data_IF_678503740058
#
_entry.id   IF_678503740058
#
_cell.length_a   1.000
_cell.length_b   1.000
_cell.length_c   1.000
_cell.angle_alpha   90.00
_cell.angle_beta   90.00
_cell.angle_gamma   90.00
#
_symmetry.space_group_name_H-M   'P 1'
#
loop_
_entity.id
_entity.type
_entity.pdbx_description
1 polymer ?
#
# COMPACT_ATOMS: atom_id res chain seq x y z
N UNK A 1 13.55 10.43 -10.18
CA UNK A 1 13.34 10.42 -11.78
C UNK A 1 12.31 11.06 -12.43
N UNK A 2 11.44 10.86 -12.21
CA UNK A 2 9.99 11.44 -13.19
C UNK A 2 9.85 13.41 -13.18
N UNK A 3 10.15 13.41 -12.15
CA UNK A 3 10.87 15.21 -12.28
C UNK A 3 11.60 15.71 -12.68
N UNK A 4 12.45 15.14 -13.12
CA UNK A 4 14.26 15.34 -13.66
C UNK A 4 13.89 14.80 -15.21
N UNK A 5 13.21 14.14 -15.77
CA UNK A 5 12.61 13.35 -16.89
C UNK A 5 11.85 15.02 -17.43
N UNK A 6 10.63 15.12 -16.55
CA UNK A 6 9.92 16.18 -17.08
C UNK A 6 10.89 17.73 -17.11
N UNK A 7 11.35 18.21 -16.03
CA UNK A 7 12.24 19.53 -16.46
C UNK A 7 12.96 19.50 -17.72
N UNK A 8 13.88 18.42 -18.04
CA UNK A 8 14.29 17.95 -19.57
C UNK A 8 14.34 17.49 -20.29
N UNK A 9 13.17 16.92 -20.45
CA UNK A 9 12.61 15.98 -21.51
C UNK A 9 11.03 16.39 -21.65
N UNK A 10 10.31 17.26 -21.02
CA UNK A 10 8.95 17.03 -20.98
C UNK A 10 8.39 15.76 -20.17
N UNK A 11 7.05 16.18 -19.95
CA UNK A 11 6.00 15.01 -19.39
C UNK A 11 6.02 13.87 -19.75
N UNK A 12 5.71 14.19 -21.18
CA UNK A 12 5.76 13.14 -22.71
C UNK A 12 6.90 11.58 -22.15
N UNK A 13 7.93 12.31 -21.27
CA UNK A 13 9.27 11.25 -21.60
C UNK A 13 8.74 10.21 -19.88
N UNK A 14 8.20 10.58 -19.53
CA UNK A 14 7.79 9.28 -18.64
C UNK A 14 7.12 8.37 -19.15
N UNK A 15 6.14 8.72 -20.06
CA UNK A 15 5.22 7.84 -20.36
C UNK A 15 6.15 6.90 -21.54
N UNK A 16 7.37 7.68 -21.92
CA UNK A 16 8.39 6.47 -23.05
C UNK A 16 8.79 5.86 -22.50
N UNK A 17 9.19 6.20 -21.14
CA UNK A 17 10.34 5.37 -20.17
C UNK A 17 9.28 4.65 -19.48
N UNK A 18 8.34 4.10 -19.10
CA UNK A 18 7.52 3.49 -18.89
C UNK A 18 6.79 2.51 -20.00
N UNK A 19 6.48 3.03 -20.92
CA UNK A 19 6.48 2.20 -21.67
C UNK A 19 7.49 1.04 -22.73
N UNK A 20 8.69 1.66 -22.30
CA UNK A 20 10.05 0.99 -22.69
C UNK A 20 10.28 0.27 -21.68
N UNK A 21 10.35 0.26 -20.27
CA UNK A 21 10.39 -0.58 -19.00
C UNK A 21 9.52 -1.71 -19.38
N UNK A 22 8.16 -1.08 -19.82
CA UNK A 22 7.15 -2.58 -19.67
C UNK A 22 7.12 -3.40 -21.02
N UNK A 23 7.36 -3.15 -22.25
CA UNK A 23 8.13 -4.02 -23.33
C UNK A 23 9.16 -4.70 -22.73
N UNK A 24 10.67 -4.32 -22.08
CA UNK A 24 11.54 -4.54 -21.83
C UNK A 24 11.32 -6.24 -20.99
N UNK A 25 9.80 -6.16 -20.10
CA UNK A 25 9.10 -6.47 -18.82
C UNK A 25 8.49 -7.82 -19.71
N UNK A 26 7.95 -7.60 -20.86
CA UNK A 26 6.92 -8.18 -21.58
C UNK A 26 7.80 -9.25 -22.52
N UNK A 27 9.30 -9.02 -22.78
CA UNK A 27 10.10 -9.69 -23.37
C UNK A 27 10.67 -10.94 -22.64
N UNK A 28 11.35 -9.71 -21.22
CA UNK A 28 11.87 -10.75 -20.40
C UNK A 28 11.17 -11.90 -19.74
N UNK A 29 9.81 -11.81 -19.69
CA UNK A 29 8.81 -12.65 -19.34
C UNK A 29 8.84 -13.62 -20.39
N UNK A 30 8.25 -13.12 -21.52
CA UNK A 30 8.21 -13.84 -22.82
C UNK A 30 9.12 -15.15 -22.95
N UNK A 31 10.04 -14.43 -22.70
CA UNK A 31 11.13 -15.85 -22.87
C UNK A 31 11.74 -16.14 -21.67
N UNK A 32 11.95 -16.26 -20.32
CA UNK A 32 11.61 -16.44 -19.28
C UNK A 32 10.81 -17.30 -17.94
N UNK A 33 9.93 -17.08 -18.56
CA UNK A 33 8.61 -17.90 -18.00
C UNK A 33 8.28 -19.06 -18.84
N UNK A 34 8.89 -20.76 -18.21
CA UNK A 34 8.94 -21.44 -18.85
C UNK A 34 6.93 -21.71 -18.83
N UNK A 35 6.20 -22.06 -19.96
CA UNK A 35 4.68 -22.41 -20.17
C UNK A 35 4.24 -23.65 -19.20
N UNK A 36 4.39 -23.70 -18.01
CA UNK A 36 4.09 -24.84 -17.28
C UNK A 36 2.53 -25.03 -16.59
N UNK A 37 1.83 -24.62 -17.82
CA UNK A 37 0.13 -24.81 -17.42
C UNK A 37 0.02 -25.01 -18.66
N UNK A 38 -0.99 -26.79 -18.24
CA UNK A 38 -1.40 -27.89 -19.03
C UNK A 38 -2.86 -26.83 -19.43
N UNK A 39 -3.27 -26.69 -20.87
CA UNK A 39 -4.05 -26.22 -21.65
C UNK A 39 -5.02 -25.88 -20.16
N UNK A 40 -5.79 -25.25 -19.62
CA UNK A 40 -7.09 -25.06 -19.29
C UNK A 40 -8.39 -24.96 -20.11
N UNK A 41 -9.21 -26.73 -20.06
CA UNK A 41 -9.81 -26.80 -20.56
C UNK A 41 -11.12 -25.13 -19.89
N UNK A 42 -11.41 -24.32 -21.34
CA UNK A 42 -12.34 -23.53 -21.03
C UNK A 42 -13.82 -23.79 -20.75
N UNK A 43 -13.85 -23.51 -19.40
CA UNK A 43 -15.17 -24.45 -19.21
C UNK A 43 -16.72 -23.63 -19.68
N UNK A 44 -17.36 -24.25 -20.22
CA UNK A 44 -18.71 -23.64 -21.41
C UNK A 44 -19.34 -22.28 -20.48
N UNK A 45 -19.42 -22.21 -18.75
CA UNK A 45 -19.51 -21.40 -17.88
C UNK A 45 -18.68 -20.83 -17.14
N UNK A 46 -17.50 -20.12 -18.05
CA UNK A 46 -16.49 -19.38 -17.13
C UNK A 46 -17.17 -18.16 -16.34
N UNK A 47 -18.40 -17.37 -16.94
CA UNK A 47 -18.45 -16.19 -16.01
C UNK A 47 -19.06 -16.46 -14.99
N UNK A 48 -20.16 -17.44 -14.85
CA UNK A 48 -20.68 -18.44 -14.06
C UNK A 48 -19.51 -19.22 -12.41
N UNK A 49 -18.74 -19.48 -13.08
CA UNK A 49 -17.32 -19.89 -12.50
C UNK A 49 -16.35 -19.12 -11.22
N UNK A 50 -16.82 -18.07 -12.40
CA UNK A 50 -15.82 -16.54 -11.82
C UNK A 50 -16.74 -16.15 -10.92
N UNK A 51 -18.22 -15.77 -11.27
CA UNK A 51 -18.89 -15.35 -9.95
C UNK A 51 -19.07 -15.96 -8.32
N UNK A 52 -19.14 -17.28 -8.84
CA UNK A 52 -19.36 -18.17 -7.93
C UNK A 52 -18.05 -18.04 -6.69
N UNK A 53 -16.42 -17.96 -7.70
CA UNK A 53 -15.65 -17.59 -6.85
C UNK A 53 -15.61 -16.15 -6.08
N UNK A 54 -15.33 -15.40 -7.34
CA UNK A 54 -15.92 -14.13 -6.01
C UNK A 54 -17.03 -14.22 -5.29
N UNK A 55 -18.29 -14.81 -5.32
CA UNK A 55 -19.02 -14.76 -3.92
C UNK A 55 -18.43 -15.81 -2.85
N UNK A 56 -17.82 -16.99 -2.80
CA UNK A 56 -17.44 -17.38 -2.15
C UNK A 56 -16.06 -16.63 -0.98
N UNK A 57 -15.07 -16.31 -1.91
CA UNK A 57 -14.59 -14.78 -1.48
C UNK A 57 -14.62 -13.76 -0.26
N UNK A 58 -16.15 -13.24 -0.64
CA UNK A 58 -16.74 -12.35 -0.26
C UNK A 58 -17.42 -12.58 1.11
N UNK A 59 -18.00 -13.79 0.54
CA UNK A 59 -18.54 -14.85 1.97
C UNK A 59 -17.42 -15.44 3.28
N UNK A 60 -16.14 -15.07 2.75
CA UNK A 60 -15.50 -15.77 3.87
C UNK A 60 -14.78 -14.06 4.88
N UNK A 61 -15.24 -14.33 5.81
CA UNK A 61 -14.49 -13.28 6.55
C UNK A 61 -13.73 -12.84 7.04
N UNK A 62 -12.94 -13.85 7.19
CA UNK A 62 -11.10 -13.93 7.23
C UNK A 62 -10.62 -13.13 6.04
N UNK A 63 -10.79 -13.81 4.86
CA UNK A 63 -10.87 -12.89 3.59
C UNK A 63 -10.99 -11.36 4.09
N UNK A 64 -12.16 -11.73 3.42
CA UNK A 64 -12.31 -9.40 3.62
C UNK A 64 -11.56 -9.06 4.86
N UNK A 65 -11.53 -9.54 6.62
CA UNK A 65 -10.08 -8.74 7.24
C UNK A 65 -8.75 -8.57 6.30
N UNK A 66 -8.83 -9.54 5.89
CA UNK A 66 -7.31 -9.77 5.04
C UNK A 66 -7.25 -8.33 4.11
N UNK A 67 -8.45 -8.46 2.91
CA UNK A 67 -8.65 -7.20 2.34
C UNK A 67 -8.67 -5.97 2.96
N UNK A 68 -9.26 -5.69 3.89
CA UNK A 68 -9.73 -4.62 4.76
C UNK A 68 -8.10 -3.93 5.23
N UNK A 69 -7.38 -5.00 5.93
CA UNK A 69 -5.91 -4.44 5.86
C UNK A 69 -4.97 -3.70 4.90
N UNK A 70 -5.32 -4.50 3.49
CA UNK A 70 -4.36 -4.23 2.62
C UNK A 70 -5.25 -3.18 1.62
N UNK A 71 -6.25 -2.28 1.80
CA UNK A 71 -7.02 -1.76 2.09
C UNK A 71 -6.95 -0.58 2.28
N UNK A 72 -6.87 -0.70 4.10
CA UNK A 72 -6.87 0.92 4.27
C UNK A 72 -5.37 1.02 4.64
N UNK A 73 -4.42 0.18 4.30
CA UNK A 73 -2.55 0.31 4.06
C UNK A 73 -2.66 1.38 3.18
N UNK A 74 -3.39 0.84 2.16
CA UNK A 74 -3.39 1.97 0.94
C UNK A 74 -3.89 2.93 1.03
N UNK A 75 -4.68 3.12 1.22
CA UNK A 75 -5.87 4.23 1.44
C UNK A 75 -4.91 5.38 2.38
N UNK A 76 -4.19 4.74 3.21
CA UNK A 76 -3.52 5.82 3.83
C UNK A 76 -1.95 6.28 3.37
N UNK A 77 -1.76 5.50 2.58
CA UNK A 77 -0.34 5.61 1.20
C UNK A 77 -0.84 6.39 0.49
N UNK A 78 -1.96 6.73 -0.31
CA UNK A 78 -2.58 7.51 -0.90
C UNK A 78 -3.09 8.49 -0.57
N UNK A 79 -3.28 8.68 0.76
CA UNK A 79 -3.45 9.83 1.16
C UNK A 79 -2.60 10.86 1.43
N UNK A 80 -1.50 10.11 1.96
CA UNK A 80 -0.56 11.09 2.16
C UNK A 80 0.35 11.34 0.88
N UNK A 81 0.38 10.28 -0.12
CA UNK A 81 1.06 10.98 -1.58
C UNK A 81 -0.07 11.96 -2.31
N UNK A 82 -0.96 12.32 -1.79
CA UNK A 82 -2.22 13.30 -2.59
C UNK A 82 -1.80 14.74 -1.71
N UNK A 83 -1.22 14.27 -0.78
CA UNK A 83 -1.42 15.47 0.51
C UNK A 83 0.44 16.54 0.18
N UNK A 84 0.89 15.32 0.26
CA UNK A 84 2.50 15.98 0.40
C UNK A 84 2.98 17.06 -0.77
N UNK A 85 2.63 17.25 -1.75
CA UNK A 85 2.93 18.03 -2.31
C UNK A 85 2.48 19.78 -1.48
N UNK A 86 1.44 19.70 -1.75
CA UNK A 86 0.28 20.89 -0.73
C UNK A 86 0.69 21.39 0.92
N UNK A 87 1.36 19.91 1.63
CA UNK A 87 1.87 19.84 2.78
C UNK A 87 3.57 20.74 2.97
N UNK A 88 4.14 20.20 1.65
CA UNK A 88 5.72 20.32 1.55
C UNK A 88 5.50 22.06 0.98
N UNK A 89 4.66 22.03 0.39
CA UNK A 89 4.64 23.79 -0.75
C UNK A 89 4.46 24.61 1.01
N UNK A 90 3.12 24.14 2.01
CA UNK A 90 3.45 25.06 3.20
C UNK A 90 4.57 25.05 4.18
N UNK A 91 5.26 24.36 3.96
CA UNK A 91 7.13 24.70 4.55
C UNK A 91 7.89 25.29 3.39
N UNK A 92 7.85 25.51 2.66
CA UNK A 92 8.62 26.23 1.17
C UNK A 92 9.59 25.39 0.59
N UNK A 93 8.71 24.02 0.69
CA UNK A 93 9.65 23.21 -0.26
C UNK A 93 8.95 23.02 -1.92
N UNK A 94 9.40 23.75 -2.98
CA UNK A 94 9.67 23.75 -4.13
C UNK A 94 9.21 22.13 -4.65
N UNK A 95 8.16 22.83 -6.00
CA UNK A 95 8.27 21.04 -6.67
C UNK A 95 9.69 20.29 -7.05
N UNK A 96 10.75 21.02 -7.20
CA UNK A 96 11.98 20.18 -7.27
C UNK A 96 12.44 19.22 -5.95
N UNK A 97 12.35 19.72 -4.94
CA UNK A 97 12.23 19.36 -3.83
C UNK A 97 11.05 17.79 -3.41
N UNK A 98 10.32 18.30 -3.75
CA UNK A 98 8.90 17.17 -3.06
C UNK A 98 9.61 16.11 -3.78
N UNK A 99 9.68 15.39 -4.72
CA UNK A 99 10.13 14.00 -5.32
C UNK A 99 11.14 13.33 -4.53
N UNK A 100 12.05 14.19 -3.63
CA UNK A 100 13.01 13.75 -2.78
C UNK A 100 12.55 13.16 -1.44
N UNK A 101 11.39 13.95 -0.64
CA UNK A 101 10.30 13.59 0.09
C UNK A 101 9.77 12.35 0.02
N UNK A 102 8.81 12.66 -1.13
CA UNK A 102 8.07 10.82 -1.88
C UNK A 102 8.69 9.95 -1.62
N UNK A 103 10.31 10.14 -2.68
CA UNK A 103 10.76 8.45 -2.43
C UNK A 103 10.82 7.99 -1.23
N UNK A 104 11.61 8.72 0.08
CA UNK A 104 11.98 8.13 1.70
C UNK A 104 11.02 7.15 1.71
N UNK A 105 9.35 6.84 1.28
CA UNK A 105 8.46 6.46 1.82
C UNK A 105 9.17 5.06 1.06
N UNK A 106 8.95 4.86 -0.22
CA UNK A 106 8.89 3.68 -0.72
C UNK A 106 10.64 2.66 -0.41
N UNK A 107 11.37 3.77 -0.47
CA UNK A 107 12.51 3.32 0.09
C UNK A 107 12.37 2.22 1.65
N UNK A 108 11.81 3.27 2.80
CA UNK A 108 11.80 2.73 3.90
C UNK A 108 11.02 1.39 3.85
N UNK A 109 9.58 1.08 2.97
CA UNK A 109 9.33 -0.31 2.60
C UNK A 109 9.71 -0.92 2.20
N UNK A 110 10.76 -0.74 1.53
CA UNK A 110 12.16 -1.60 0.68
C UNK A 110 12.79 -2.44 1.97
N UNK A 111 13.30 -1.53 3.03
CA UNK A 111 13.69 -1.95 3.51
C UNK A 111 12.86 -2.87 4.87
N UNK A 112 11.45 -2.52 5.05
CA UNK A 112 11.02 -3.10 5.94
C UNK A 112 10.08 -4.47 5.15
N UNK A 113 9.74 -4.59 4.12
CA UNK A 113 10.06 -5.57 3.35
C UNK A 113 11.34 -7.05 3.29
N UNK A 114 12.22 -5.99 3.32
CA UNK A 114 13.75 -6.93 3.17
C UNK A 114 13.90 -7.65 4.99
N UNK A 115 13.24 -6.82 5.76
CA UNK A 115 12.87 -7.40 7.52
C UNK A 115 11.63 -8.30 7.66
N UNK A 116 11.12 -8.19 6.63
CA UNK A 116 9.84 -9.39 6.59
C UNK A 116 10.26 -10.83 6.01
N UNK A 117 10.73 -10.60 4.88
CA UNK A 117 11.32 -11.41 4.15
C UNK A 117 12.64 -12.26 5.09
N UNK A 118 13.10 -11.64 5.81
CA UNK A 118 14.38 -12.44 6.57
C UNK A 118 13.85 -12.80 8.11
N UNK A 119 12.78 -12.54 8.72
CA UNK A 119 12.41 -12.42 9.96
C UNK A 119 10.92 -13.42 9.71
N UNK A 120 9.93 -13.55 8.69
CA UNK A 120 8.94 -14.02 8.91
C UNK A 120 9.08 -15.66 9.30
N UNK A 121 10.27 -16.44 9.19
CA UNK A 121 9.84 -17.56 9.57
C UNK A 121 10.09 -17.80 11.19
N UNK A 122 10.61 -17.18 11.50
CA UNK A 122 11.50 -17.16 13.12
C UNK A 122 9.98 -16.30 13.63
N UNK A 123 9.62 -15.19 12.95
CA UNK A 123 8.33 -14.48 14.14
C UNK A 123 6.96 -14.99 14.15
N UNK A 124 7.08 -14.95 12.73
CA UNK A 124 5.70 -15.38 11.96
C UNK A 124 5.07 -14.47 11.50
N UNK A 125 3.77 -14.37 10.44
CA UNK A 125 3.00 -13.81 10.11
C UNK A 125 2.04 -12.76 11.25
N UNK A 126 2.05 -13.53 12.14
CA UNK A 126 0.73 -12.44 13.04
C UNK A 126 1.82 -11.60 13.28
N UNK A 127 2.59 -11.90 14.42
CA UNK A 127 3.68 -10.59 14.94
C UNK A 127 4.01 -9.68 14.32
N UNK A 128 4.79 -10.07 12.85
CA UNK A 128 4.51 -8.92 11.96
C UNK A 128 4.14 -8.18 11.53
N UNK A 129 2.62 -8.71 11.17
CA UNK A 129 1.77 -8.08 10.78
C UNK A 129 1.44 -6.83 12.13
N UNK A 130 1.40 -7.72 13.23
CA UNK A 130 1.34 -6.56 14.40
C UNK A 130 2.25 -5.41 14.44
N UNK A 131 3.54 -5.83 14.55
CA UNK A 131 4.46 -5.12 14.94
C UNK A 131 4.48 -3.84 13.90
N UNK A 132 4.00 -4.42 12.27
CA UNK A 132 4.09 -3.17 11.33
C UNK A 132 2.84 -2.28 11.38
N UNK A 133 1.87 -2.90 11.84
CA UNK A 133 0.52 -1.98 12.46
C UNK A 133 1.09 -0.97 13.21
N UNK A 134 1.68 -1.76 14.48
CA UNK A 134 1.97 -0.59 15.47
C UNK A 134 3.08 0.09 15.11
N UNK A 135 3.96 0.07 14.04
CA UNK A 135 5.11 0.65 13.69
C UNK A 135 4.31 2.03 12.91
N UNK A 136 3.16 2.02 12.36
CA UNK A 136 2.44 2.67 11.20
C UNK A 136 1.61 3.30 12.17
N UNK A 137 1.03 3.06 13.19
CA UNK A 137 0.29 3.91 14.28
C UNK A 137 1.12 4.73 15.18
N UNK A 138 2.06 4.47 15.37
CA UNK A 138 3.15 5.50 15.86
C UNK A 138 3.80 6.08 15.13
N UNK A 139 3.92 5.86 13.86
CA UNK A 139 4.67 6.79 13.32
C UNK A 139 3.72 7.82 12.68
N UNK A 140 2.38 8.00 12.40
CA UNK A 140 1.46 8.60 12.05
C UNK A 140 1.20 9.64 13.42
N UNK A 141 0.92 8.90 14.56
CA UNK A 141 0.57 9.92 16.07
C UNK A 141 2.07 10.53 16.04
N UNK A 142 3.40 10.18 15.92
CA UNK A 142 4.21 11.40 16.14
C UNK A 142 4.42 12.12 14.99
N UNK A 143 4.19 12.13 14.09
CA UNK A 143 4.16 13.08 12.98
C UNK A 143 2.96 13.67 13.20
N UNK A 144 1.43 13.33 13.51
CA UNK A 144 0.64 14.27 14.37
C UNK A 144 1.15 14.93 15.22
N UNK A 145 1.60 14.50 16.58
CA UNK A 145 2.32 15.32 17.68
C UNK A 145 2.94 16.61 17.35
N UNK A 146 4.09 15.82 16.64
CA UNK A 146 5.09 16.95 15.80
C UNK A 146 4.38 18.32 15.22
N UNK A 147 3.72 18.15 14.27
CA UNK A 147 2.04 18.92 13.48
C UNK A 147 1.61 19.75 14.93
N UNK A 148 1.23 19.13 15.81
CA UNK A 148 0.49 19.99 16.73
C UNK A 148 1.28 20.81 17.79
N UNK A 149 2.43 20.77 17.71
CA UNK A 149 3.13 21.27 18.78
C UNK A 149 3.80 22.50 17.91
N UNK A 150 4.05 22.47 16.64
CA UNK A 150 4.16 23.59 15.54
C UNK A 150 5.44 23.49 15.29
N UNK A 151 6.08 22.30 14.97
CA UNK A 151 7.48 21.85 14.42
C UNK A 151 7.12 21.83 12.64
N UNK A 152 6.44 23.02 12.12
CA UNK A 152 5.96 22.67 10.93
C UNK A 152 7.53 23.11 10.25
N UNK A 153 7.95 22.00 9.69
CA UNK A 153 9.24 21.66 8.78
C UNK A 153 9.18 20.57 8.08
N UNK A 154 9.80 20.30 6.57
CA UNK A 154 10.00 19.04 6.45
C UNK A 154 10.70 17.90 6.79
N UNK A 155 11.35 18.15 7.44
CA UNK A 155 12.30 17.36 8.28
C UNK A 155 11.19 16.23 9.11
N UNK A 156 10.42 17.16 10.14
CA UNK A 156 9.42 16.71 11.65
C UNK A 156 8.28 15.96 10.40
N UNK A 157 7.78 16.52 9.40
CA UNK A 157 7.19 15.94 8.50
C UNK A 157 7.43 14.46 8.18
N UNK A 158 8.43 14.06 7.34
CA UNK A 158 8.84 13.26 6.78
C UNK A 158 9.72 12.09 7.28
N UNK A 159 10.38 12.06 8.74
CA UNK A 159 11.04 11.02 9.14
C UNK A 159 10.18 10.47 10.34
N UNK A 160 9.26 10.78 10.63
CA UNK A 160 8.43 9.99 11.19
C UNK A 160 7.45 8.64 10.19
N UNK A 161 7.55 9.25 8.95
CA UNK A 161 6.54 8.91 7.81
C UNK A 161 8.03 7.78 7.53
N UNK A 162 9.14 7.84 7.57
CA UNK A 162 9.79 6.64 7.03
C UNK A 162 9.65 5.29 7.96
N UNK A 163 9.14 5.53 9.36
CA UNK A 163 8.75 4.25 9.88
C UNK A 163 7.57 3.62 9.40
N UNK A 164 6.89 4.62 9.12
CA UNK A 164 5.42 3.93 8.26
C UNK A 164 5.94 3.61 7.34
N UNK A 165 6.85 4.14 6.17
CA UNK A 165 6.89 2.83 5.34
C UNK A 165 7.63 1.67 5.50
N UNK A 166 8.51 1.86 6.73
CA UNK A 166 8.59 -0.03 7.15
C UNK A 166 7.67 -0.34 7.74
N UNK A 167 6.73 -0.04 8.66
CA UNK A 167 5.57 -0.58 8.77
C UNK A 167 4.72 -1.31 7.85
N UNK A 168 4.22 -0.67 6.90
CA UNK A 168 3.82 -1.48 5.66
C UNK A 168 4.92 -2.50 5.04
N UNK A 169 5.82 -2.11 5.00
CA UNK A 169 6.94 -3.45 4.53
C UNK A 169 6.98 -4.65 5.41
N UNK A 170 6.52 -4.09 6.47
CA UNK A 170 6.17 -5.62 7.79
C UNK A 170 4.89 -6.17 7.58
N UNK A 171 3.86 -5.38 7.21
CA UNK A 171 2.61 -5.88 7.58
C UNK A 171 1.92 -6.32 5.84
N UNK A 172 2.44 -5.54 4.75
CA UNK A 172 1.35 -5.87 3.64
C UNK A 172 2.30 -7.14 3.35
N UNK A 173 3.20 -7.37 2.70
CA UNK A 173 3.65 -8.82 2.29
C UNK A 173 2.65 -10.10 3.03
N UNK A 174 3.09 -10.31 4.27
CA UNK A 174 2.02 -11.09 4.96
C UNK A 174 0.32 -10.97 4.92
N UNK A 175 0.22 -9.73 4.89
CA UNK A 175 -1.11 -9.89 4.55
C UNK A 175 -1.42 -10.41 3.50
N UNK A 176 -1.00 -9.86 2.04
CA UNK A 176 -1.27 -10.56 0.71
C UNK A 176 -1.21 -11.86 0.74
N UNK A 177 0.07 -12.31 1.00
CA UNK A 177 -0.04 -14.30 1.42
C UNK A 177 -0.58 -14.80 2.43
N UNK A 178 -1.52 -14.34 2.94
CA UNK A 178 -2.78 -14.62 4.34
C UNK A 178 -4.12 -14.67 3.01
N UNK A 179 -4.26 -13.37 2.04
CA UNK A 179 -5.29 -13.23 1.36
C UNK A 179 -5.26 -14.53 -0.05
N UNK A 180 -4.08 -14.65 -0.27
CA UNK A 180 -3.57 -15.72 -1.65
C UNK A 180 -4.07 -16.74 -1.08
N UNK A 181 -3.40 -17.22 0.13
CA UNK A 181 -2.99 -18.49 0.68
C UNK A 181 -4.15 -19.20 1.26
N UNK A 182 -5.31 -18.23 1.63
CA UNK A 182 -6.46 -18.58 1.99
C UNK A 182 -7.44 -19.84 1.52
N UNK A 183 -7.44 -19.90 0.54
CA UNK A 183 -8.25 -20.57 -0.66
C UNK A 183 -7.17 -20.93 -2.18
N UNK A 184 -6.51 -21.50 -1.81
CA UNK A 184 -5.23 -21.65 -3.29
C UNK A 184 -5.51 -22.37 -4.29
N UNK A 185 -6.99 -22.66 -4.55
CA UNK A 185 -7.63 -22.80 -5.76
C UNK A 185 -8.33 -21.66 -6.62
N UNK A 186 -8.44 -20.25 -5.89
CA UNK A 186 -9.15 -19.29 -6.08
C UNK A 186 -7.95 -18.45 -5.48
N UNK A 187 -6.40 -18.19 -5.93
CA UNK A 187 -5.81 -17.58 -5.59
C UNK A 187 -5.47 -16.02 -6.39
N UNK A 188 -5.75 -16.47 -7.90
CA UNK A 188 -6.26 -15.61 -8.96
C UNK A 188 -7.06 -14.47 -8.53
N UNK A 189 -8.57 -15.34 -8.37
CA UNK A 189 -9.73 -14.44 -7.76
C UNK A 189 -9.49 -13.38 -6.77
N UNK A 190 -8.37 -13.99 -5.60
CA UNK A 190 -8.24 -13.64 -4.25
C UNK A 190 -7.22 -12.19 -4.32
N UNK A 191 -6.15 -12.80 -5.52
CA UNK A 191 -5.20 -11.46 -5.85
C UNK A 191 -5.99 -10.44 -6.73
N UNK A 192 -7.10 -10.26 -7.21
CA UNK A 192 -8.09 -9.42 -8.24
C UNK A 192 -8.82 -8.71 -7.36
N UNK A 193 -9.48 -9.49 -6.14
CA UNK A 193 -10.56 -8.64 -5.34
C UNK A 193 -9.93 -7.68 -4.34
N UNK A 194 -8.94 -8.60 -3.96
CA UNK A 194 -7.55 -7.69 -2.98
C UNK A 194 -6.81 -6.25 -3.48
N UNK A 195 -6.53 -6.48 -5.51
CA UNK A 195 -6.02 -5.55 -5.82
C UNK A 195 -7.23 -4.42 -6.24
N UNK A 196 -8.36 -4.98 -6.39
CA UNK A 196 -9.42 -3.93 -6.64
C UNK A 196 -10.28 -3.28 -5.57
N UNK A 197 -10.18 -3.86 -4.36
CA UNK A 197 -10.49 -3.40 -3.24
C UNK A 197 -9.19 -1.78 -2.55
N UNK A 198 -8.03 -2.71 -2.78
CA UNK A 198 -6.90 -1.45 -2.84
C UNK A 198 -6.92 -0.41 -3.91
N UNK A 199 -7.25 -0.12 -4.54
CA UNK A 199 -7.32 0.44 -5.94
C UNK A 199 -8.10 1.89 -4.97
N UNK A 200 -9.54 1.03 -5.24
CA UNK A 200 -10.61 1.93 -4.70
C UNK A 200 -10.33 2.54 -3.63
N UNK A 201 -10.37 1.80 -2.84
CA UNK A 201 -9.96 2.35 -1.38
C UNK A 201 -8.73 3.38 -1.56
N UNK A 202 -7.67 3.16 -2.21
CA UNK A 202 -6.63 4.19 -2.54
C UNK A 202 -7.34 5.58 -2.90
N UNK A 203 -7.84 5.33 -4.03
CA UNK A 203 -8.41 6.33 -4.91
C UNK A 203 -9.79 7.54 -3.72
N UNK A 204 -10.67 6.88 -2.77
CA UNK A 204 -10.99 7.35 -1.65
C UNK A 204 -10.00 7.84 -0.71
N UNK A 205 -8.93 7.33 -0.28
CA UNK A 205 -8.06 8.22 0.36
C UNK A 205 -7.62 9.10 0.06
N UNK A 206 -6.89 9.18 -1.48
CA UNK A 206 -6.58 10.54 -2.46
C UNK A 206 -7.76 11.65 -2.45
N UNK A 207 -8.54 10.93 -2.79
CA UNK A 207 -9.99 11.58 -3.20
C UNK A 207 -10.13 12.76 -1.31
N UNK A 208 -10.28 11.87 -0.63
CA UNK A 208 -10.60 12.23 0.98
C UNK A 208 -9.33 13.99 1.13
N UNK A 209 -8.04 13.66 1.04
CA UNK A 209 -7.83 14.94 1.28
C UNK A 209 -8.29 15.97 0.61
N UNK A 210 -8.64 16.18 -0.44
CA UNK A 210 -9.43 16.93 -1.26
C UNK A 210 -10.69 17.95 -0.53
N UNK A 211 -11.07 16.83 0.41
CA UNK A 211 -12.21 17.34 1.22
C UNK A 211 -12.07 18.49 2.48
N UNK A 212 -10.35 18.53 2.95
CA UNK A 212 -10.36 19.28 3.80
C UNK A 212 -9.12 20.19 3.65
N UNK A 213 -8.73 21.42 3.96
CA UNK A 213 -7.40 22.18 3.80
C UNK A 213 -6.44 21.41 4.33
N UNK A 214 -5.73 21.87 3.68
CA UNK A 214 -3.94 20.64 3.86
C UNK A 214 -2.84 22.12 4.24
N UNK A 215 -3.06 23.05 5.43
CA UNK A 215 -2.50 23.80 5.78
C UNK A 215 -1.65 23.30 7.19
N UNK A 216 -0.73 22.57 6.15
CA UNK A 216 0.02 22.06 7.26
C UNK A 216 -0.10 20.24 7.50
N UNK A 217 0.70 19.61 8.35
CA UNK A 217 0.53 17.94 8.48
C UNK A 217 -0.72 17.42 8.85
N UNK A 218 -1.45 18.41 10.03
CA UNK A 218 -2.43 18.58 10.86
C UNK A 218 -3.44 16.79 10.53
N UNK A 219 -4.37 18.40 9.57
CA UNK A 219 -5.32 17.66 8.79
C UNK A 219 -4.99 16.43 8.22
N UNK A 220 -4.41 16.11 7.43
CA UNK A 220 -3.06 14.70 6.86
C UNK A 220 -2.84 14.03 7.76
N UNK A 221 -2.76 14.01 9.32
CA UNK A 221 -1.90 13.19 10.36
C UNK A 221 -3.79 12.86 10.34
N UNK A 222 -4.70 13.55 10.78
CA UNK A 222 -5.92 12.77 11.45
C UNK A 222 -6.90 11.89 10.30
N UNK A 223 -6.51 12.17 9.05
CA UNK A 223 -7.12 11.69 7.82
C UNK A 223 -6.14 9.82 8.00
N UNK A 224 -4.97 9.89 7.63
CA UNK A 224 -4.23 8.94 8.26
C UNK A 224 -4.02 7.86 9.31
N UNK A 225 -3.88 8.63 10.66
CA UNK A 225 -4.77 8.15 11.62
C UNK A 225 -6.31 7.16 11.92
N UNK A 226 -6.57 8.01 10.93
CA UNK A 226 -8.35 7.31 10.99
C UNK A 226 -8.33 5.87 10.01
N UNK A 227 -8.01 6.01 8.55
CA UNK A 227 -7.39 4.74 7.93
C UNK A 227 -6.52 3.83 8.78
N UNK A 228 -5.67 4.02 8.99
CA UNK A 228 -4.46 3.43 10.13
C UNK A 228 -5.24 2.42 10.79
N UNK A 229 -6.20 3.26 11.59
CA UNK A 229 -6.89 2.79 12.71
C UNK A 229 -8.07 1.76 12.75
N UNK A 230 -8.62 2.27 10.73
CA UNK A 230 -9.72 1.04 10.69
C UNK A 230 -8.79 -0.21 10.59
N UNK A 231 -7.58 -0.06 9.97
CA UNK A 231 -6.86 -1.07 9.31
C UNK A 231 -5.99 -1.97 10.62
N UNK A 232 -6.07 -1.29 12.10
CA UNK A 232 -5.78 -2.22 13.14
C UNK A 232 -6.79 -2.60 13.50
N UNK A 233 -7.74 -2.19 13.73
CA UNK A 233 -9.59 -2.99 13.98
C UNK A 233 -9.63 -4.15 13.35
N UNK A 234 -9.22 -4.03 12.05
CA UNK A 234 -9.59 -5.21 10.97
C UNK A 234 -8.89 -6.57 11.20
N UNK A 235 -7.31 -5.75 11.52
CA UNK A 235 -6.16 -7.11 12.23
C UNK A 235 -6.75 -7.51 13.44
N UNK A 236 -7.21 -6.51 14.00
CA UNK A 236 -7.50 -6.98 16.13
C UNK A 236 -8.61 -8.22 15.48
N UNK A 237 -9.68 -8.23 14.57
CA UNK A 237 -10.55 -8.88 14.49
C UNK A 237 -10.11 -10.44 13.71
N UNK A 238 -9.37 -10.10 12.74
CA UNK A 238 -8.15 -11.46 12.26
C UNK A 238 -7.92 -12.20 13.64
N UNK A 239 -7.07 -11.31 14.12
CA UNK A 239 -6.14 -12.56 15.01
C UNK A 239 -6.96 -12.68 16.17
N UNK A 240 -8.51 -12.38 16.65
CA UNK A 240 -9.42 -13.01 17.31
C UNK A 240 -10.26 -14.56 16.73
N UNK A 241 -10.06 -14.72 15.32
CA UNK A 241 -10.83 -15.15 15.00
C UNK A 241 -10.06 -16.86 14.27
N UNK A 242 -8.64 -16.41 13.93
CA UNK A 242 -7.55 -17.10 13.46
C UNK A 242 -7.38 -18.29 15.13
N UNK A 243 -7.68 -19.28 14.66
CA UNK A 243 -7.04 -20.51 16.05
C UNK A 243 -5.41 -20.16 16.21
N UNK A 244 -5.10 -20.59 17.72
CA UNK A 244 -3.71 -20.32 18.39
C UNK A 244 -2.98 -21.40 17.28
#
# INVERSE_FOLDING_TARGET
LGGQLHVQLGWQANFVVIALLGGLLIVAAWRGLPDHQKPVEVQPHWLRTMGTAYMTLLREPTFLLYVAILAMATATFYAFLGAVPTVMGSYGVGPDGVGFYIMAIPFSYIVGSYLTARLIRSVGNRRMMQFGQGLTLASIVLMLVLALIGLDSPLAFILPLLFLGIGHGLMVPPSLSGTVGLMPALAGSAAAVAGLAQQLTGALGGFAVGLFPQNGAVNLGWLMLFFASCGALAQWFLHRRAPR
#
